data_IF_486190710977
#
_entry.id   IF_486190710977
#
_cell.length_a   1.000
_cell.length_b   1.000
_cell.length_c   1.000
_cell.angle_alpha   90.00
_cell.angle_beta   90.00
_cell.angle_gamma   90.00
#
_symmetry.space_group_name_H-M   'P 1'
#
loop_
_entity.id
_entity.type
_entity.pdbx_description
1 polymer ?
#
# COMPACT_ATOMS: atom_id res chain seq x y z
N UNK A 1 -19.09 6.54 5.84
CA UNK A 1 -18.09 5.52 6.44
C UNK A 1 -16.74 6.09 6.22
N UNK A 2 -15.69 6.33 6.89
CA UNK A 2 -14.42 6.55 6.64
C UNK A 2 -14.06 5.68 7.45
N UNK A 3 -13.65 4.90 7.82
CA UNK A 3 -13.08 3.84 8.61
C UNK A 3 -11.63 3.46 8.45
N UNK A 4 -10.99 3.67 7.05
CA UNK A 4 -9.76 3.48 6.88
C UNK A 4 -9.38 2.21 6.26
N UNK A 5 -8.31 1.90 6.01
CA UNK A 5 -7.07 0.19 5.83
C UNK A 5 -6.15 0.30 6.59
N UNK A 6 -6.02 -1.06 6.29
CA UNK A 6 -4.95 -1.77 7.03
C UNK A 6 -3.93 -2.61 6.41
N UNK A 7 -2.90 -2.60 6.33
CA UNK A 7 -1.74 -3.43 5.75
C UNK A 7 -2.12 -4.66 5.22
N UNK A 8 -1.75 -5.17 4.15
CA UNK A 8 -1.76 -6.76 4.08
C UNK A 8 -0.57 -7.76 3.99
N UNK A 9 -1.03 -8.55 4.89
CA UNK A 9 0.52 -9.75 5.36
C UNK A 9 0.64 -10.65 4.62
N UNK A 10 -0.06 -11.02 3.49
CA UNK A 10 0.08 -11.78 2.66
C UNK A 10 0.49 -12.33 1.53
N UNK A 11 1.89 -11.02 1.06
CA UNK A 11 2.28 -10.47 -0.19
C UNK A 11 1.90 -10.09 -1.09
N UNK A 12 0.41 -9.75 -0.98
CA UNK A 12 -0.67 -9.55 -2.14
C UNK A 12 -0.53 -7.96 -2.38
N UNK A 13 -0.09 -7.93 -3.29
CA UNK A 13 -0.53 -6.34 -4.22
C UNK A 13 -0.38 -6.17 -5.74
N UNK A 14 0.66 -5.99 -6.15
CA UNK A 14 0.63 -5.98 -7.74
C UNK A 14 1.29 -7.06 -8.63
N UNK A 15 2.55 -7.33 -7.90
CA UNK A 15 3.18 -8.68 -8.82
C UNK A 15 2.72 -9.45 -8.32
N UNK A 16 2.49 -10.22 -7.25
CA UNK A 16 1.32 -11.27 -6.08
C UNK A 16 0.19 -10.67 -6.24
N UNK A 17 -0.96 -11.48 -7.23
CA UNK A 17 -2.36 -11.04 -7.09
C UNK A 17 -2.79 -12.04 -6.03
N UNK A 18 -2.28 -12.92 -5.43
CA UNK A 18 -2.24 -14.17 -4.72
C UNK A 18 -1.63 -14.37 -3.49
N UNK A 19 -1.84 -15.24 -2.34
CA UNK A 19 -1.51 -14.71 -0.96
C UNK A 19 0.02 -15.81 -1.29
N UNK A 20 1.20 -15.41 -1.60
CA UNK A 20 2.70 -16.19 -1.10
C UNK A 20 2.81 -17.28 0.16
N UNK A 21 3.15 -18.20 -0.24
CA UNK A 21 3.37 -19.31 0.89
C UNK A 21 4.87 -18.82 1.86
N UNK A 22 3.89 -18.54 2.93
CA UNK A 22 4.54 -18.20 4.07
C UNK A 22 5.21 -19.22 5.42
N UNK A 23 6.39 -19.49 5.60
CA UNK A 23 6.31 -20.25 6.77
C UNK A 23 6.21 -19.70 8.34
N UNK A 24 5.61 -19.80 8.88
CA UNK A 24 5.03 -19.57 10.03
C UNK A 24 6.29 -19.25 11.51
N UNK A 25 7.57 -19.81 11.48
CA UNK A 25 9.04 -19.44 11.84
C UNK A 25 9.14 -18.35 11.35
N UNK A 26 9.16 -17.83 10.20
CA UNK A 26 9.37 -16.44 9.91
C UNK A 26 8.77 -15.24 10.63
N UNK A 27 9.32 -14.21 11.22
CA UNK A 27 8.71 -13.18 11.84
C UNK A 27 8.44 -11.85 10.75
N UNK A 28 6.92 -11.66 10.62
CA UNK A 28 6.62 -11.03 9.55
C UNK A 28 5.90 -9.67 10.14
N UNK A 29 6.59 -8.59 9.74
CA UNK A 29 6.17 -7.39 10.29
C UNK A 29 4.82 -6.65 9.05
N UNK A 30 4.77 -5.27 9.18
CA UNK A 30 3.77 -4.68 8.63
C UNK A 30 3.94 -3.16 8.77
N UNK A 31 4.41 -2.07 8.09
CA UNK A 31 3.93 -0.79 8.39
C UNK A 31 3.11 -0.80 9.88
N UNK A 32 2.02 -1.08 9.98
CA UNK A 32 1.30 -0.98 10.83
C UNK A 32 1.91 -1.48 12.17
N UNK A 33 2.18 -2.46 12.03
CA UNK A 33 3.33 -3.25 13.43
C UNK A 33 4.50 -2.58 13.77
N UNK A 34 4.87 -1.85 12.64
CA UNK A 34 6.07 -0.60 13.06
C UNK A 34 5.34 -0.02 13.66
N UNK A 35 4.81 1.19 12.93
CA UNK A 35 4.64 2.17 13.45
C UNK A 35 3.54 1.82 15.43
N UNK A 36 2.94 0.64 15.42
CA UNK A 36 2.55 -0.08 16.67
C UNK A 36 3.58 -0.08 17.75
N UNK A 37 5.24 0.16 17.41
CA UNK A 37 6.13 -0.17 18.28
C UNK A 37 6.41 -1.42 18.18
N UNK A 38 6.69 -2.36 17.20
CA UNK A 38 7.26 -3.65 17.21
C UNK A 38 8.47 -3.36 16.72
N UNK A 39 9.45 -4.11 17.01
CA UNK A 39 10.80 -3.96 16.55
C UNK A 39 11.64 -5.12 16.06
N UNK A 40 11.80 -5.53 14.81
CA UNK A 40 12.78 -6.39 14.06
C UNK A 40 13.71 -6.46 14.79
N UNK A 41 14.37 -7.16 14.78
CA UNK A 41 16.06 -7.26 15.18
C UNK A 41 16.56 -8.23 13.83
N UNK A 42 18.26 -8.26 14.21
CA UNK A 42 19.36 -8.90 12.93
C UNK A 42 19.31 -8.01 11.63
N UNK A 43 19.24 -9.12 10.47
CA UNK A 43 18.72 -8.63 9.18
C UNK A 43 17.62 -9.01 8.55
N UNK A 44 16.85 -7.54 8.48
CA UNK A 44 15.46 -7.51 7.90
C UNK A 44 15.05 -7.10 6.42
N UNK A 45 14.83 -8.24 5.63
CA UNK A 45 14.12 -8.02 4.11
C UNK A 45 13.10 -6.68 4.70
N UNK A 46 12.94 -5.54 3.51
CA UNK A 46 11.78 -5.25 2.86
C UNK A 46 11.65 -5.50 1.58
N UNK A 47 9.94 -6.36 1.76
CA UNK A 47 9.62 -6.18 0.39
C UNK A 47 8.50 -4.85 0.00
N UNK A 48 8.81 -4.23 -0.64
CA UNK A 48 8.09 -2.98 -1.39
C UNK A 48 7.37 -3.64 -2.65
N UNK A 49 6.52 -3.75 -3.02
CA UNK A 49 5.59 -3.91 -3.65
C UNK A 49 4.30 -2.85 -3.86
N UNK A 50 4.36 -2.04 -2.71
CA UNK A 50 3.34 -0.35 -2.71
C UNK A 50 4.33 0.80 -3.63
N UNK A 51 5.63 0.85 -4.08
CA UNK A 51 6.31 1.70 -5.27
C UNK A 51 6.23 3.36 -4.67
N UNK A 52 5.65 3.34 -3.15
CA UNK A 52 5.44 4.82 -3.32
C UNK A 52 6.77 4.81 -1.67
N UNK A 53 6.60 5.94 -0.86
CA UNK A 53 6.97 6.29 0.15
C UNK A 53 7.11 5.79 0.95
N UNK A 54 6.38 4.35 1.36
CA UNK A 54 6.36 3.32 2.83
C UNK A 54 7.51 2.72 2.57
N UNK A 55 8.07 1.87 1.67
CA UNK A 55 8.69 0.86 2.18
C UNK A 55 10.19 2.31 2.39
N UNK A 56 10.69 2.95 1.30
CA UNK A 56 12.04 3.98 2.07
C UNK A 56 11.92 4.09 3.44
N UNK A 57 11.00 4.85 3.90
CA UNK A 57 10.67 5.46 4.99
C UNK A 57 10.71 4.50 5.87
N UNK A 58 10.23 3.23 6.16
CA UNK A 58 10.62 2.36 6.89
C UNK A 58 11.95 1.52 6.83
N UNK A 59 12.20 1.61 5.70
CA UNK A 59 14.05 1.24 5.34
C UNK A 59 14.90 1.78 6.16
N UNK A 60 14.84 3.09 6.33
CA UNK A 60 15.66 4.50 7.30
C UNK A 60 15.32 4.18 8.31
N UNK A 61 14.12 3.96 8.32
CA UNK A 61 13.59 3.37 10.59
C UNK A 61 14.35 2.29 10.84
N UNK A 62 14.69 1.25 9.86
CA UNK A 62 15.33 -0.25 10.52
C UNK A 62 16.44 0.12 10.39
N UNK A 63 17.18 0.73 9.68
CA UNK A 63 18.81 1.55 9.38
C UNK A 63 19.01 1.89 11.05
N UNK A 64 18.30 3.62 11.16
CA UNK A 64 18.08 3.84 12.29
C UNK A 64 17.89 3.23 13.92
N UNK A 65 17.40 2.00 13.94
CA UNK A 65 17.46 0.70 14.64
C UNK A 65 18.39 0.11 14.82
N UNK A 66 19.28 -0.09 13.72
CA UNK A 66 20.55 -0.62 13.97
C UNK A 66 20.60 -1.99 12.93
N UNK A 67 19.43 -2.45 12.24
CA UNK A 67 19.05 -3.32 11.65
C UNK A 67 19.75 -3.51 10.34
N UNK A 68 20.44 -4.40 9.97
CA UNK A 68 21.03 -4.58 8.38
C UNK A 68 20.22 -4.70 7.66
N UNK A 69 19.97 -4.00 6.72
CA UNK A 69 18.14 -3.79 5.51
C UNK A 69 18.76 -4.69 4.31
N UNK A 70 18.15 -5.47 3.70
CA UNK A 70 17.73 -5.81 2.02
C UNK A 70 16.59 -5.21 1.65
N UNK A 71 16.58 -4.23 0.81
CA UNK A 71 15.25 -3.64 0.57
C UNK A 71 15.14 -4.44 -0.71
N UNK A 72 13.68 -5.09 -1.28
CA UNK A 72 13.43 -5.55 -2.58
C UNK A 72 12.25 -5.49 -3.17
N UNK A 73 12.04 -4.82 -4.54
CA UNK A 73 11.02 -4.11 -5.20
C UNK A 73 11.11 -4.95 -6.44
N UNK A 74 9.92 -5.15 -7.23
CA UNK A 74 9.69 -5.42 -8.53
C UNK A 74 9.85 -4.57 -8.82
N UNK A 75 9.96 -3.48 -8.54
CA UNK A 75 10.41 -1.68 -9.80
C UNK A 75 11.82 -1.49 -10.41
N UNK A 76 11.84 -0.93 -10.93
CA UNK A 76 13.12 -1.10 -11.57
C UNK A 76 14.14 0.29 -10.63
N UNK A 77 13.90 1.33 -9.54
CA UNK A 77 14.16 1.70 -8.42
C UNK A 77 13.27 1.13 -7.12
N UNK A 78 14.22 2.18 -6.28
CA UNK A 78 13.41 2.27 -4.75
C UNK A 78 12.38 3.73 -4.74
N UNK A 79 11.33 3.27 -4.53
CA UNK A 79 10.07 4.26 -4.43
C UNK A 79 10.13 4.97 -5.46
N UNK A 80 10.10 4.25 -6.71
CA UNK A 80 9.47 4.36 -8.12
C UNK A 80 8.63 5.31 -8.36
N UNK A 81 7.16 5.14 -7.60
CA UNK A 81 5.73 6.37 -7.70
C UNK A 81 6.67 7.63 -7.31
N UNK A 82 7.52 8.39 -6.42
CA UNK A 82 8.43 9.26 -6.35
C UNK A 82 9.19 10.20 -6.79
N UNK A 83 9.39 9.33 -8.47
CA UNK A 83 9.61 9.80 -9.35
C UNK A 83 8.58 11.30 -9.85
N UNK A 84 7.50 11.53 -9.71
CA UNK A 84 6.73 12.47 -9.96
C UNK A 84 6.20 13.42 -8.58
N UNK A 85 7.23 13.14 -7.58
CA UNK A 85 7.20 13.90 -6.51
C UNK A 85 8.25 14.34 -6.56
N UNK A 86 9.20 14.50 -7.32
CA UNK A 86 11.00 14.69 -7.56
C UNK A 86 11.81 14.37 -6.48
N UNK A 87 11.56 13.31 -5.74
CA UNK A 87 12.02 12.63 -4.37
C UNK A 87 12.98 11.49 -4.61
N UNK A 88 12.64 10.74 -5.58
CA UNK A 88 13.24 9.50 -6.00
C UNK A 88 14.91 9.53 -6.10
N UNK A 89 15.76 10.13 -7.03
CA UNK A 89 16.88 10.22 -6.63
C UNK A 89 17.68 10.71 -5.61
N UNK A 90 17.00 11.44 -4.60
CA UNK A 90 17.48 11.62 -2.98
C UNK A 90 16.90 9.92 -2.11
N UNK A 91 16.12 10.33 -2.62
CA UNK A 91 15.30 8.68 -1.61
C UNK A 91 17.09 7.53 -1.86
N UNK A 92 16.74 7.10 -2.91
CA UNK A 92 17.70 5.94 -3.89
C UNK A 92 19.27 6.45 -3.23
N UNK A 93 19.43 7.70 -3.48
CA UNK A 93 21.02 8.30 -2.61
C UNK A 93 21.01 7.79 -1.31
N UNK A 94 19.85 8.38 -0.55
CA UNK A 94 20.12 8.47 0.96
C UNK A 94 20.03 6.97 1.07
N UNK A 95 19.24 5.98 0.21
CA UNK A 95 19.39 4.87 1.45
C UNK A 95 20.89 3.61 0.65
N UNK A 96 21.27 4.31 -0.13
CA UNK A 96 22.81 3.87 -0.39
C UNK A 96 23.69 3.67 0.03
N UNK A 97 23.89 5.19 0.61
CA UNK A 97 24.75 5.90 1.72
C UNK A 97 24.19 5.42 3.12
N UNK A 98 23.62 5.20 3.37
CA UNK A 98 22.72 4.33 4.60
C UNK A 98 23.39 2.61 4.95
N UNK A 99 23.49 2.49 3.56
CA UNK A 99 24.12 0.62 3.96
C UNK A 99 22.88 -0.65 3.40
N UNK A 100 22.30 0.53 2.71
CA UNK A 100 20.51 -0.65 2.49
C UNK A 100 21.43 -1.53 0.72
N UNK A 101 20.98 -2.64 1.22
CA UNK A 101 21.16 -3.50 0.07
C UNK A 101 20.27 -3.44 -0.90
N UNK A 102 20.14 -2.59 -1.70
CA UNK A 102 18.93 -2.24 -2.53
C UNK A 102 18.87 -2.97 -3.89
N UNK A 103 18.07 -3.93 -4.04
CA UNK A 103 17.50 -4.78 -5.11
C UNK A 103 16.43 -4.83 -5.63
N UNK A 104 16.66 -4.03 -7.00
CA UNK A 104 15.61 -4.09 -7.70
C UNK A 104 15.15 -4.94 -8.52
N UNK A 105 14.21 -5.17 -9.50
CA UNK A 105 13.48 -6.02 -10.52
C UNK A 105 13.32 -7.58 -9.62
N UNK A 106 13.20 -7.67 -8.71
CA UNK A 106 13.37 -8.48 -7.42
C UNK A 106 12.02 -9.06 -6.73
N UNK A 107 11.19 -9.56 -7.10
CA UNK A 107 9.76 -9.68 -6.26
C UNK A 107 9.76 -10.85 -5.64
N UNK A 108 9.57 -10.99 -4.20
CA UNK A 108 9.40 -11.91 -3.61
C UNK A 108 8.16 -12.59 -3.40
N UNK A 109 8.45 -14.66 -3.83
CA UNK A 109 7.75 -15.19 -4.57
C UNK A 109 6.99 -15.88 -3.20
N UNK A 110 8.22 -16.72 -1.98
CA UNK A 110 8.10 -17.18 -1.16
C UNK A 110 8.81 -16.69 0.64
N UNK A 111 8.28 -16.43 1.77
CA UNK A 111 8.80 -16.91 2.42
C UNK A 111 9.04 -18.21 3.41
N UNK A 112 10.63 -18.46 3.61
CA UNK A 112 11.08 -19.86 3.96
C UNK A 112 11.08 -19.21 5.54
N UNK A 113 11.39 -20.11 6.80
CA UNK A 113 11.39 -20.26 7.87
C UNK A 113 12.92 -19.26 8.06
N UNK A 114 14.23 -18.95 7.36
CA UNK A 114 14.72 -18.17 7.42
C UNK A 114 15.48 -17.15 6.32
N UNK A 115 14.40 -16.92 5.53
CA UNK A 115 14.69 -16.52 3.92
C UNK A 115 13.88 -16.26 2.87
N UNK A 116 13.99 -15.18 2.20
CA UNK A 116 12.62 -15.08 1.41
C UNK A 116 13.39 -15.55 -0.15
N UNK A 117 12.63 -16.26 -0.53
CA UNK A 117 12.73 -16.83 -2.23
C UNK A 117 12.02 -15.32 -2.69
N UNK A 118 13.11 -14.63 -3.70
CA UNK A 118 12.81 -13.89 -4.58
C UNK A 118 13.24 -13.90 -6.20
N UNK A 119 12.39 -13.46 -7.16
CA UNK A 119 12.40 -13.86 -8.27
C UNK A 119 13.51 -12.81 -9.54
N UNK A 120 14.20 -12.56 -10.50
CA UNK A 120 14.02 -11.91 -11.49
C UNK A 120 13.13 -11.45 -12.41
N UNK A 121 12.35 -10.47 -12.27
CA UNK A 121 11.06 -10.01 -12.24
C UNK A 121 11.27 -9.97 -14.53
N UNK A 122 12.04 -9.97 -14.74
CA UNK A 122 12.36 -10.14 -16.50
C UNK A 122 12.78 -11.97 -16.74
N UNK A 123 13.23 -12.79 -15.81
CA UNK A 123 13.61 -13.85 -16.42
C UNK A 123 13.10 -15.04 -15.08
N UNK A 124 12.22 -14.60 -14.24
CA UNK A 124 12.03 -15.51 -13.78
C UNK A 124 12.82 -16.13 -12.99
N UNK A 125 14.44 -15.89 -13.11
CA UNK A 125 15.40 -16.75 -11.77
C UNK A 125 15.04 -16.55 -10.73
N UNK A 126 15.47 -17.56 -9.77
CA UNK A 126 14.88 -17.77 -8.56
C UNK A 126 16.46 -16.82 -7.54
N UNK A 127 16.29 -16.84 -6.93
CA UNK A 127 17.18 -16.41 -5.75
C UNK A 127 17.12 -16.58 -4.29
N UNK A 128 18.02 -17.11 -3.24
CA UNK A 128 17.56 -16.91 -1.73
C UNK A 128 18.39 -15.23 -1.58
N UNK A 129 17.46 -15.27 -0.17
CA UNK A 129 17.99 -14.46 0.50
C UNK A 129 17.92 -14.43 2.04
N UNK A 130 18.51 -14.98 3.27
CA UNK A 130 18.66 -15.24 4.15
C UNK A 130 18.25 -13.95 4.99
N UNK A 131 17.85 -13.81 6.14
CA UNK A 131 17.13 -12.94 6.53
C UNK A 131 16.35 -13.50 7.82
N UNK A 132 16.04 -12.93 8.77
CA UNK A 132 15.60 -12.71 10.37
C UNK A 132 14.33 -12.16 11.10
N UNK A 133 13.78 -11.54 9.74
CA UNK A 133 12.10 -10.89 9.80
C UNK A 133 12.45 -10.36 8.33
N UNK A 134 10.80 -10.41 8.00
CA UNK A 134 10.34 -9.65 6.52
C UNK A 134 9.55 -8.63 7.12
N UNK A 135 9.11 -7.28 6.50
CA UNK A 135 8.11 -6.49 6.63
C UNK A 135 7.70 -6.33 5.09
N UNK A 136 6.70 -6.75 5.22
CA UNK A 136 5.52 -6.55 3.73
C UNK A 136 5.11 -5.15 3.70
N UNK A 137 5.45 -4.25 2.90
CA UNK A 137 5.47 -3.04 2.20
C UNK A 137 4.33 -3.38 0.68
N UNK A 138 3.35 -3.80 0.77
CA UNK A 138 2.98 -4.42 -0.26
C UNK A 138 1.09 -3.86 -0.80
N UNK A 139 -0.14 -4.09 -0.02
CA UNK A 139 -1.12 -3.51 -0.62
C UNK A 139 -1.88 -3.05 0.81
N UNK A 140 -2.93 -2.60 0.61
CA UNK A 140 -3.89 -2.05 2.37
C UNK A 140 -5.33 -2.66 1.54
N UNK A 141 -6.15 -3.51 2.68
CA UNK A 141 -7.49 -3.91 2.72
C UNK A 141 -8.43 -3.04 3.06
N UNK A 142 -9.29 -2.28 2.26
CA UNK A 142 -10.05 -1.39 2.86
C UNK A 142 -10.63 -2.32 4.33
N UNK A 143 -10.80 -1.28 5.23
CA UNK A 143 -11.79 -1.63 6.61
C UNK A 143 -13.20 -1.49 6.68
N UNK A 144 -13.91 -1.97 5.66
CA UNK A 144 -15.10 -1.79 5.52
C UNK A 144 -16.43 -2.60 5.88
N UNK A 145 -15.90 -3.27 6.40
CA UNK A 145 -16.88 -4.41 7.35
C UNK A 145 -18.45 -3.31 7.66
N UNK A 146 -18.08 -2.27 8.73
CA UNK A 146 -19.18 -1.69 9.08
C UNK A 146 -19.85 -1.80 7.99
N UNK A 147 -19.53 -0.63 7.05
CA UNK A 147 -20.25 0.07 5.56
C UNK A 147 -21.12 -1.26 4.70
N UNK A 148 -20.17 -2.03 5.08
CA UNK A 148 -21.04 -4.10 4.38
C UNK A 148 -22.12 -4.36 5.27
N UNK A 149 -22.12 -4.06 6.63
CA UNK A 149 -23.42 -4.32 7.34
C UNK A 149 -24.10 -3.50 7.80
N UNK A 150 -23.53 -2.42 7.41
CA UNK A 150 -24.96 -1.09 7.51
C UNK A 150 -25.94 -1.36 5.74
N UNK A 151 -25.29 -1.54 4.90
CA UNK A 151 -25.49 -2.41 3.78
C UNK A 151 -26.77 -3.03 3.58
N UNK A 152 -25.90 -4.33 4.21
CA UNK A 152 -26.49 -5.30 4.47
C UNK A 152 -28.52 -5.30 5.22
N UNK A 153 -28.54 -3.97 5.98
CA UNK A 153 -29.44 -3.62 6.65
C UNK A 153 -30.57 -2.79 5.88
N UNK A 154 -29.85 -2.30 4.57
CA UNK A 154 -30.67 -1.25 4.28
C UNK A 154 -32.57 -1.04 4.20
N UNK A 155 -32.85 -2.45 4.52
CA UNK A 155 -34.52 -2.35 4.63
C UNK A 155 -34.97 -1.17 6.10
N UNK A 156 -33.98 -1.60 6.97
CA UNK A 156 -34.13 -0.93 8.22
C UNK A 156 -33.86 0.72 8.20
N UNK A 157 -33.20 1.14 7.57
CA UNK A 157 -32.77 2.51 7.36
C UNK A 157 -33.97 3.24 7.48
N UNK A 158 -34.91 3.32 7.19
CA UNK A 158 -35.92 4.33 7.38
C UNK A 158 -36.87 4.22 8.74
N UNK A 159 -37.19 2.95 9.21
CA UNK A 159 -37.68 3.09 10.55
C UNK A 159 -36.72 3.50 11.45
N UNK A 160 -35.32 3.35 11.19
CA UNK A 160 -34.43 4.05 12.08
C UNK A 160 -33.77 5.75 11.25
N UNK A 161 -34.55 6.71 10.68
CA UNK A 161 -34.33 7.95 10.05
C UNK A 161 -32.80 7.77 9.55
N UNK A 162 -32.45 6.51 9.13
CA UNK A 162 -31.31 6.63 8.10
C UNK A 162 -31.69 7.20 6.73
N UNK A 163 -31.22 8.53 6.27
CA UNK A 163 -31.25 8.44 4.42
C UNK A 163 -30.65 8.11 3.45
N UNK A 164 -29.35 8.19 4.07
CA UNK A 164 -28.41 7.46 2.88
C UNK A 164 -27.10 6.65 4.06
N UNK A 165 -26.21 5.85 3.26
CA UNK A 165 -24.90 5.77 3.84
C UNK A 165 -23.88 5.49 2.98
N UNK A 166 -23.08 5.72 2.85
CA UNK A 166 -21.73 6.06 1.74
C UNK A 166 -20.75 5.57 2.67
N UNK A 167 -19.38 5.28 1.81
CA UNK A 167 -18.11 5.13 2.22
C UNK A 167 -17.06 5.90 1.65
N UNK A 168 -16.25 6.50 2.07
CA UNK A 168 -14.94 7.02 1.35
C UNK A 168 -13.94 7.07 1.80
N UNK A 169 -12.68 7.48 1.17
CA UNK A 169 -11.50 7.67 1.84
C UNK A 169 -10.59 6.00 1.69
N UNK A 170 -9.95 5.79 2.36
CA UNK A 170 -9.16 4.07 2.36
C UNK A 170 -9.76 3.40 2.37
N UNK A 171 -11.38 3.28 3.36
CA UNK A 171 -12.00 2.67 3.44
C UNK A 171 -13.21 2.16 2.18
N UNK A 172 -13.09 3.29 1.19
CA UNK A 172 -13.50 2.84 -0.16
C UNK A 172 -12.56 2.15 -1.05
N UNK A 173 -11.23 2.69 -1.07
CA UNK A 173 -10.24 2.72 -2.11
C UNK A 173 -8.91 2.74 -1.17
N UNK A 174 -8.08 2.07 -0.98
CA UNK A 174 -6.70 2.66 -0.62
C UNK A 174 -5.85 3.79 -1.25
N UNK A 175 -5.38 4.52 -0.90
CA UNK A 175 -4.95 5.70 -2.00
C UNK A 175 -3.90 6.38 -1.37
N UNK A 176 -3.28 7.34 -2.21
CA UNK A 176 -2.73 8.61 -1.19
C UNK A 176 -3.15 9.45 -0.22
N UNK A 177 -2.78 10.41 0.71
CA UNK A 177 -3.85 10.99 1.58
C UNK A 177 -4.72 12.11 0.55
N UNK A 178 -4.00 12.14 -0.02
CA UNK A 178 -4.88 13.11 -0.65
C UNK A 178 -6.40 12.68 -1.42
N UNK A 179 -6.12 11.65 -1.53
CA UNK A 179 -7.51 11.23 -1.82
C UNK A 179 -8.37 10.59 -1.30
N UNK A 180 -8.14 10.62 -0.45
CA UNK A 180 -8.63 10.30 1.75
C UNK A 180 -9.38 11.95 1.79
N UNK A 181 -8.37 12.95 1.91
CA UNK A 181 -8.85 14.46 1.82
C UNK A 181 -9.89 14.76 0.64
N UNK A 182 -9.31 14.62 -0.54
CA UNK A 182 -10.30 15.02 -1.72
C UNK A 182 -12.02 14.32 -1.34
N UNK A 183 -12.31 12.88 -1.08
CA UNK A 183 -13.25 11.85 -0.98
C UNK A 183 -13.90 13.06 0.56
N UNK A 184 -13.65 13.10 1.28
CA UNK A 184 -14.10 13.65 2.42
C UNK A 184 -14.73 14.96 2.25
N UNK A 185 -13.67 16.01 1.40
CA UNK A 185 -14.52 17.32 1.25
C UNK A 185 -15.50 17.26 0.49
N UNK A 186 -15.46 16.45 -0.40
CA UNK A 186 -16.54 15.74 -1.83
C UNK A 186 -17.95 15.57 -1.28
N UNK A 187 -18.02 14.31 -0.44
CA UNK A 187 -18.93 14.28 0.44
C UNK A 187 -19.67 15.22 0.98
N UNK A 188 -18.71 15.73 1.26
CA UNK A 188 -19.49 17.22 2.07
C UNK A 188 -19.92 18.08 1.09
N UNK A 189 -19.89 18.58 -0.11
CA UNK A 189 -20.15 19.12 -0.79
C UNK A 189 -21.51 18.63 -1.81
N UNK A 190 -21.12 17.17 -1.78
CA UNK A 190 -22.37 16.60 -2.41
C UNK A 190 -23.80 16.01 -1.42
N UNK A 191 -23.45 16.63 -0.18
CA UNK A 191 -24.56 16.35 0.82
C UNK A 191 -26.15 17.26 0.45
N UNK A 192 -26.75 16.42 0.30
CA UNK A 192 -28.48 16.94 -0.13
C UNK A 192 -28.50 17.22 -1.46
N UNK A 193 -27.36 17.22 -2.64
CA UNK A 193 -27.35 17.77 -3.87
C UNK A 193 -28.48 17.19 -4.68
N UNK A 194 -28.71 17.38 -5.53
CA UNK A 194 -30.08 16.67 -6.31
C UNK A 194 -29.42 15.13 -6.97
N UNK A 195 -30.52 13.97 -7.25
CA UNK A 195 -29.61 13.39 -8.30
C UNK A 195 -29.29 13.19 -9.20
N UNK A 196 -27.75 13.55 -10.11
CA UNK A 196 -27.53 14.04 -11.63
C UNK A 196 -27.98 12.86 -12.51
N UNK A 197 -28.30 11.80 -12.53
CA UNK A 197 -28.42 10.81 -13.38
C UNK A 197 -26.32 10.18 -13.56
N UNK A 198 -26.34 10.20 -14.65
CA UNK A 198 -25.64 10.03 -15.65
C UNK A 198 -24.92 11.33 -15.85
N UNK A 199 -25.18 12.40 -15.39
CA UNK A 199 -24.58 13.32 -15.72
C UNK A 199 -23.32 13.73 -14.87
N UNK A 200 -21.98 14.11 -15.64
CA UNK A 200 -20.89 15.13 -15.27
C UNK A 200 -21.09 15.46 -14.10
N UNK A 201 -20.13 15.35 -12.69
CA UNK A 201 -20.00 15.66 -11.58
C UNK A 201 -19.00 17.26 -11.87
N UNK A 202 -18.38 17.31 -12.83
CA UNK A 202 -17.79 18.35 -13.26
C UNK A 202 -17.74 18.86 -14.89
N UNK A 203 -17.74 20.03 -14.62
CA UNK A 203 -17.30 20.92 -16.18
C UNK A 203 -16.12 20.42 -16.95
N UNK A 204 -16.21 20.13 -18.17
CA UNK A 204 -15.19 19.71 -18.58
C UNK A 204 -14.51 20.53 -19.94
N UNK A 205 -13.55 20.99 -20.38
CA UNK A 205 -13.66 21.64 -21.72
C UNK A 205 -12.90 20.56 -23.02
N UNK A 206 -13.37 20.55 -24.18
CA UNK A 206 -12.94 19.65 -25.34
C UNK A 206 -12.49 20.29 -26.22
N UNK A 207 -11.56 19.97 -27.18
CA UNK A 207 -10.93 20.50 -28.30
C UNK A 207 -11.90 20.78 -29.24
N UNK A 208 -11.37 21.98 -29.70
CA UNK A 208 -12.31 22.31 -30.64
C UNK A 208 -12.16 21.96 -32.13
N UNK A 209 -13.51 21.78 -33.05
CA UNK A 209 -12.88 21.58 -34.48
C UNK A 209 -12.20 22.34 -35.06
N UNK A 210 -11.74 21.73 -35.99
CA UNK A 210 -10.91 22.18 -36.99
C UNK A 210 -11.80 22.63 -38.36
N UNK A 211 -11.60 24.32 -38.50
CA UNK A 211 -12.62 24.52 -39.66
C UNK A 211 -12.18 23.78 -41.21
#
# INVERSE_FOLDING_TARGET
IATGATWRRDGVARYNLLPIAIDRAMPIFTPDGLMDGKRPTGHVVIYDDDHYYMGSVLADLLVANGNRVTFLTPATKAAEWSFNTLEQGLIQSRLLEAGVDVRVTRAVTEVKAAAVTACCTYTGRPEEIACDAVVMVTARLPDDQLYLDLKARAAAWADNGIRSVKVIGDANAPAAIAWATYAGHRYAEELDEPDRGDALPFRREVAGLKD
#
